data_IF_758095633348
#
_entry.id   IF_758095633348
#
_cell.length_a   1.000
_cell.length_b   1.000
_cell.length_c   1.000
_cell.angle_alpha   90.00
_cell.angle_beta   90.00
_cell.angle_gamma   90.00
#
_symmetry.space_group_name_H-M   'P 1'
#
loop_
_entity.id
_entity.type
_entity.pdbx_description
1 polymer ?
#
# COMPACT_ATOMS: atom_id res chain seq x y z
N UNK A 1 23.27 9.28 -6.80
CA UNK A 1 23.05 8.35 -6.01
C UNK A 1 23.07 7.37 -6.65
N UNK A 2 23.79 6.10 -6.26
CA UNK A 2 23.88 4.64 -6.57
C UNK A 2 22.40 4.58 -6.40
N UNK A 3 21.70 3.60 -7.68
CA UNK A 3 20.64 2.90 -7.25
C UNK A 3 21.23 1.51 -6.40
N UNK A 4 20.54 1.66 -5.35
CA UNK A 4 20.41 0.29 -4.58
C UNK A 4 19.93 -0.60 -5.13
N UNK A 5 20.98 -1.71 -5.83
CA UNK A 5 20.10 -3.49 -5.80
C UNK A 5 19.35 -3.96 -4.59
N UNK A 6 18.82 -3.41 -4.28
CA UNK A 6 17.44 -4.47 -3.13
C UNK A 6 16.94 -5.22 -4.13
N UNK A 7 17.55 -6.57 -4.18
CA UNK A 7 17.07 -7.90 -4.42
C UNK A 7 15.51 -7.46 -3.72
N UNK A 8 14.45 -8.09 -4.70
CA UNK A 8 13.38 -8.12 -4.19
C UNK A 8 12.90 -9.68 -3.37
N UNK A 9 13.71 -9.38 -2.44
CA UNK A 9 13.05 -9.94 -0.97
C UNK A 9 11.60 -10.15 -0.89
N UNK A 10 11.12 -11.39 -1.29
CA UNK A 10 9.53 -11.09 -0.25
C UNK A 10 9.23 -10.45 0.53
N UNK A 11 8.76 -9.29 0.67
CA UNK A 11 8.27 -8.66 1.71
C UNK A 11 7.06 -9.91 2.69
N UNK A 12 7.26 -9.90 3.90
CA UNK A 12 7.08 -10.92 4.51
C UNK A 12 5.04 -10.56 4.06
N UNK A 13 4.43 -9.53 3.98
CA UNK A 13 3.23 -8.79 3.26
C UNK A 13 2.85 -9.19 1.91
N UNK A 14 4.03 -9.79 1.06
CA UNK A 14 3.97 -9.60 -0.58
C UNK A 14 2.66 -10.64 -0.92
N UNK A 15 2.92 -11.61 -0.25
CA UNK A 15 1.95 -12.93 -0.63
C UNK A 15 0.43 -12.58 -0.09
N UNK A 16 0.50 -11.95 0.67
CA UNK A 16 -1.05 -11.28 1.34
C UNK A 16 -1.77 -10.36 -0.06
N UNK A 17 -0.49 -9.24 -0.52
CA UNK A 17 -0.96 -9.15 -1.35
C UNK A 17 -1.02 -9.35 -2.80
N UNK A 18 -0.52 -10.31 -3.24
CA UNK A 18 -0.32 -11.25 -4.53
C UNK A 18 -1.90 -12.02 -4.28
N UNK A 19 -1.81 -12.57 -3.06
CA UNK A 19 -3.24 -13.59 -3.11
C UNK A 19 -4.89 -12.69 -3.35
N UNK A 20 -4.42 -11.04 -2.60
CA UNK A 20 -5.91 -10.16 -3.18
C UNK A 20 -6.06 -9.82 -4.51
N UNK A 21 -4.74 -9.26 -4.94
CA UNK A 21 -3.95 -9.34 -6.31
C UNK A 21 -4.83 -10.32 -7.20
N UNK A 22 -4.70 -11.34 -7.08
CA UNK A 22 -5.39 -13.16 -7.99
C UNK A 22 -6.84 -13.07 -7.86
N UNK A 23 -7.14 -12.87 -6.71
CA UNK A 23 -8.80 -12.75 -5.88
C UNK A 23 -9.38 -11.51 -6.78
N UNK A 24 -8.53 -10.63 -7.23
CA UNK A 24 -9.27 -9.49 -8.08
C UNK A 24 -9.10 -9.79 -9.86
N UNK A 25 -8.98 -10.76 -10.22
CA UNK A 25 -8.69 -11.29 -11.40
C UNK A 25 -7.37 -10.37 -12.34
N UNK A 26 -6.80 -9.43 -11.30
CA UNK A 26 -6.32 -8.29 -12.11
C UNK A 26 -4.94 -9.26 -12.30
N UNK A 27 -3.63 -9.20 -13.63
CA UNK A 27 -2.53 -9.31 -13.57
C UNK A 27 -1.84 -8.30 -12.58
N UNK A 28 -0.53 -8.67 -12.41
CA UNK A 28 0.59 -7.82 -11.77
C UNK A 28 1.23 -6.54 -12.68
N UNK A 29 1.41 -5.62 -12.61
CA UNK A 29 2.35 -4.76 -13.15
C UNK A 29 3.13 -4.37 -12.48
N UNK A 30 4.50 -4.21 -13.15
CA UNK A 30 5.57 -3.68 -12.52
C UNK A 30 5.69 -1.97 -12.73
N UNK A 31 5.80 -1.30 -11.57
CA UNK A 31 6.01 0.10 -11.38
C UNK A 31 6.82 0.76 -10.28
N UNK A 32 7.75 1.39 -10.56
CA UNK A 32 9.00 1.87 -9.41
C UNK A 32 9.03 0.70 -8.64
N UNK A 33 9.73 -0.52 -8.42
CA UNK A 33 9.92 -1.68 -7.79
C UNK A 33 8.71 -2.22 -7.23
N UNK A 34 7.73 -1.52 -7.33
CA UNK A 34 6.50 -2.57 -6.94
C UNK A 34 5.50 -3.34 -7.52
N UNK A 35 4.89 -3.89 -6.99
CA UNK A 35 3.55 -4.63 -8.22
C UNK A 35 2.16 -4.05 -7.96
N UNK A 36 1.22 -3.52 -9.17
CA UNK A 36 0.68 -3.08 -9.36
C UNK A 36 -0.35 -3.86 -9.54
N UNK A 37 -1.65 -4.12 -8.58
CA UNK A 37 -2.85 -4.94 -9.64
C UNK A 37 -4.13 -4.05 -9.23
N UNK A 38 -4.47 -3.59 -10.69
CA UNK A 38 -5.63 -2.90 -10.94
C UNK A 38 -6.88 -3.52 -11.37
N UNK A 39 -8.00 -3.30 -10.82
CA UNK A 39 -8.89 -4.06 -11.10
C UNK A 39 -10.06 -3.07 -10.10
N UNK A 40 -11.36 -2.96 -11.22
CA UNK A 40 -12.89 -2.73 -10.53
C UNK A 40 -13.48 -3.33 -10.69
N UNK A 41 -13.37 -4.97 -10.05
CA UNK A 41 -14.20 -5.90 -9.88
C UNK A 41 -13.38 -6.71 -8.94
N UNK A 42 -14.23 -7.85 -8.43
CA UNK A 42 -13.46 -8.89 -7.28
C UNK A 42 -13.31 -8.81 -6.44
N UNK A 43 -12.49 -9.22 -5.23
CA UNK A 43 -12.89 -9.19 -3.80
C UNK A 43 -11.90 -7.91 -3.52
N UNK A 44 -11.37 -7.38 -4.30
CA UNK A 44 -10.15 -6.41 -3.62
C UNK A 44 -11.07 -5.00 -4.04
N UNK A 45 -12.00 -5.01 -4.84
CA UNK A 45 -12.90 -3.86 -5.48
C UNK A 45 -14.04 -3.93 -4.15
N UNK A 46 -14.41 -5.02 -3.87
CA UNK A 46 -15.45 -5.20 -2.81
C UNK A 46 -14.90 -4.69 -1.34
N UNK A 47 -13.26 -4.98 -0.97
CA UNK A 47 -12.92 -4.70 0.12
C UNK A 47 -12.51 -3.17 0.32
N UNK A 48 -12.01 -2.82 -0.50
CA UNK A 48 -11.37 -1.49 -0.70
C UNK A 48 -12.69 -0.15 -0.68
N UNK A 49 -13.92 -0.34 -1.98
CA UNK A 49 -15.15 0.09 -1.76
C UNK A 49 -15.99 0.26 -0.44
N UNK A 50 -15.45 -0.86 0.16
CA UNK A 50 -16.71 -0.71 1.32
C UNK A 50 -15.37 -0.41 2.21
N UNK A 51 -14.15 -0.45 2.73
CA UNK A 51 -13.49 0.36 3.64
C UNK A 51 -13.33 1.86 3.64
N UNK A 52 -14.09 2.46 1.72
CA UNK A 52 -13.37 4.04 1.70
C UNK A 52 -12.17 4.27 1.32
N UNK A 53 -11.56 2.87 0.83
CA UNK A 53 -10.09 3.41 -0.21
C UNK A 53 -9.87 2.83 -1.69
N UNK A 54 -9.07 4.21 -2.09
CA UNK A 54 -8.50 3.54 -3.57
C UNK A 54 -7.99 2.79 -4.11
N UNK A 55 -7.00 2.67 -2.89
CA UNK A 55 -5.64 1.39 -3.08
C UNK A 55 -5.28 0.94 -1.86
N UNK A 56 -4.74 0.01 -1.63
CA UNK A 56 -4.27 -0.20 -0.66
C UNK A 56 -2.89 -1.25 -0.64
N UNK A 57 -1.77 -0.77 0.18
CA UNK A 57 -0.60 -1.56 0.14
C UNK A 57 -0.30 -2.73 1.28
N UNK A 58 0.31 -3.77 0.57
CA UNK A 58 0.93 -4.58 1.22
C UNK A 58 2.20 -5.03 0.84
N UNK A 59 3.32 -4.53 1.78
CA UNK A 59 4.68 -4.45 1.33
C UNK A 59 4.83 -4.54 0.31
N UNK A 60 5.63 -4.70 -0.86
CA UNK A 60 5.84 -4.20 -2.11
C UNK A 60 4.30 -4.37 -3.30
N UNK A 61 3.33 -4.49 -2.87
CA UNK A 61 2.18 -4.95 -3.25
C UNK A 61 1.32 -4.05 -2.76
N UNK A 62 0.59 -3.24 -4.38
CA UNK A 62 -0.08 -2.32 -4.30
C UNK A 62 -1.50 -3.08 -5.15
N UNK A 63 -2.76 -2.76 -4.43
CA UNK A 63 -4.03 -3.28 -5.11
C UNK A 63 -4.92 -1.63 -4.91
N UNK A 64 -5.21 -1.53 -6.15
CA UNK A 64 -6.15 -0.26 -6.48
C UNK A 64 -7.32 -1.04 -7.31
N UNK A 65 -8.46 0.32 -7.33
CA UNK A 65 -9.65 -0.17 -7.88
C UNK A 65 -9.90 0.41 -9.62
N UNK A 66 -8.47 1.60 -9.50
CA UNK A 66 -8.43 2.04 -10.72
C UNK A 66 -7.00 2.91 -11.09
N UNK A 67 -6.35 2.80 -11.78
CA UNK A 67 -5.25 3.32 -12.08
C UNK A 67 -5.20 4.20 -11.49
N UNK A 68 -3.99 4.74 -10.57
CA UNK A 68 -3.88 5.71 -9.13
C UNK A 68 -3.17 6.92 -10.38
N UNK A 69 -3.66 7.76 -9.57
CA UNK A 69 -3.05 9.15 -10.44
C UNK A 69 -1.60 9.15 -9.34
N UNK A 70 -0.69 10.41 -9.82
CA UNK A 70 0.96 10.56 -9.49
C UNK A 70 0.78 10.62 -7.65
N UNK A 71 -0.30 11.56 -7.47
CA UNK A 71 -0.39 11.31 -5.77
C UNK A 71 -0.54 10.15 -5.12
N UNK A 72 -1.45 9.80 -5.57
CA UNK A 72 -1.94 8.35 -5.40
C UNK A 72 -0.94 7.52 -5.03
N UNK A 73 0.01 8.28 -6.19
CA UNK A 73 0.98 6.50 -6.66
C UNK A 73 2.11 6.80 -5.31
N UNK A 74 2.50 8.36 -5.40
CA UNK A 74 3.52 8.42 -4.63
C UNK A 74 3.23 8.73 -2.77
N UNK A 75 1.67 8.52 -2.64
CA UNK A 75 1.51 8.20 -1.12
C UNK A 75 1.23 6.59 -1.08
N UNK A 76 1.14 5.58 -1.83
CA UNK A 76 1.21 4.06 -1.68
C UNK A 76 2.30 4.01 -1.64
N UNK A 77 3.26 4.32 -1.86
CA UNK A 77 5.18 4.32 -2.36
C UNK A 77 5.33 4.58 -0.76
N UNK A 78 5.08 5.66 0.16
CA UNK A 78 4.95 6.22 1.31
C UNK A 78 4.71 4.72 2.26
N UNK A 79 3.81 4.32 1.90
CA UNK A 79 3.34 2.79 2.80
C UNK A 79 4.12 1.91 2.12
N UNK A 80 4.69 1.58 1.27
CA UNK A 80 5.72 0.85 1.06
C UNK A 80 6.93 1.35 2.02
N UNK A 81 7.73 2.14 2.27
CA UNK A 81 8.34 2.90 3.02
C UNK A 81 8.61 2.14 4.21
N UNK A 82 7.09 2.36 4.64
CA UNK A 82 6.64 2.46 6.11
C UNK A 82 6.64 0.74 6.50
N UNK A 83 6.22 -0.18 5.40
CA UNK A 83 5.96 -1.51 5.30
C UNK A 83 7.73 -2.25 5.21
N UNK A 84 8.81 -1.32 4.76
CA UNK A 84 10.12 -1.62 4.35
C UNK A 84 10.66 -1.18 6.23
N UNK A 85 10.24 -0.39 6.86
CA UNK A 85 10.51 0.02 8.23
C UNK A 85 10.30 -0.82 9.34
N UNK A 86 8.89 -0.81 9.36
CA UNK A 86 7.82 -1.48 10.31
C UNK A 86 7.83 -3.15 9.92
N UNK A 87 7.85 -4.02 8.95
CA UNK A 87 7.36 -5.07 8.98
C UNK A 87 6.19 -4.81 9.06
N UNK A 88 6.08 -6.14 9.70
CA UNK A 88 4.65 -6.89 9.87
C UNK A 88 3.86 -6.24 10.95
N UNK A 89 5.09 -5.66 11.49
CA UNK A 89 4.20 -4.29 12.71
C UNK A 89 3.04 -3.05 11.96
N UNK A 90 3.55 -2.87 10.89
CA UNK A 90 2.83 -1.96 10.05
C UNK A 90 0.90 -1.75 10.07
N UNK A 91 0.80 -3.35 9.58
CA UNK A 91 -0.30 -3.40 9.23
C UNK A 91 -1.39 -3.40 10.92
N UNK A 92 -1.00 -3.84 12.31
CA UNK A 92 -1.90 -3.83 13.76
C UNK A 92 -1.66 -2.40 13.81
N UNK A 93 -0.30 -1.77 13.67
CA UNK A 93 -0.41 -0.38 14.10
C UNK A 93 -0.98 0.49 13.33
N UNK A 94 -1.14 0.11 11.88
CA UNK A 94 -2.30 1.17 11.23
C UNK A 94 -3.67 1.09 11.86
N UNK A 95 -4.37 -0.11 12.02
CA UNK A 95 -5.62 -0.79 12.58
C UNK A 95 -5.85 0.14 13.88
N UNK A 96 -4.87 -0.05 14.26
CA UNK A 96 -4.94 0.62 16.32
C UNK A 96 -4.66 2.15 15.63
N UNK A 97 -3.80 3.13 15.07
CA UNK A 97 -3.89 4.36 14.66
C UNK A 97 -5.47 4.64 14.24
N UNK A 98 -5.79 4.02 13.18
CA UNK A 98 -7.36 4.14 12.81
C UNK A 98 -8.55 4.31 13.70
N UNK A 99 -8.54 3.29 14.33
CA UNK A 99 -9.56 2.95 15.15
C UNK A 99 -9.35 4.32 16.71
N UNK A 100 -8.01 4.60 16.72
CA UNK A 100 -7.98 5.56 17.83
C UNK A 100 -8.47 7.25 17.40
N UNK A 101 -7.70 7.00 16.15
CA UNK A 101 -7.62 8.73 15.79
C UNK A 101 -8.55 9.02 14.27
N UNK A 102 -9.05 8.15 14.33
CA UNK A 102 -9.89 8.19 12.57
C UNK A 102 -8.77 8.09 11.34
N UNK A 103 -9.23 8.13 10.20
CA UNK A 103 -8.83 8.63 8.95
C UNK A 103 -7.87 10.13 8.96
N UNK A 104 -8.45 11.22 9.07
CA UNK A 104 -7.91 13.00 9.12
C UNK A 104 -6.83 12.49 9.68
N UNK A 105 -6.73 12.31 11.02
CA UNK A 105 -5.32 12.30 12.16
C UNK A 105 -4.65 11.02 12.22
N UNK A 106 -4.66 10.13 11.26
CA UNK A 106 -3.79 8.89 11.62
C UNK A 106 -2.63 9.67 11.25
N UNK A 107 -1.50 9.04 12.34
CA UNK A 107 -0.33 9.19 12.06
C UNK A 107 0.44 8.80 10.35
N UNK A 108 0.19 7.97 10.58
CA UNK A 108 0.93 7.34 9.12
C UNK A 108 0.25 7.44 7.74
N UNK A 109 -1.13 8.00 8.00
CA UNK A 109 -1.53 8.62 6.59
C UNK A 109 -1.50 9.84 6.50
N UNK A 110 -1.15 10.58 7.37
CA UNK A 110 -0.20 12.04 7.38
C UNK A 110 1.34 12.08 6.90
N UNK A 111 1.84 11.12 7.31
CA UNK A 111 3.43 10.82 6.53
C UNK A 111 3.21 10.17 5.41
N UNK A 112 2.38 9.32 4.86
CA UNK A 112 2.25 9.45 3.82
C UNK A 112 1.42 10.34 3.02
N UNK A 113 1.40 11.65 3.22
CA UNK A 113 1.08 12.76 2.53
C UNK A 113 1.79 13.76 2.24
N UNK A 114 1.53 14.74 1.50
CA UNK A 114 2.33 15.42 0.44
C UNK A 114 3.18 16.49 1.61
N UNK A 115 2.58 16.38 3.16
CA UNK A 115 3.55 16.57 3.94
C UNK A 115 3.83 15.70 5.09
N UNK A 116 5.07 14.80 4.63
CA UNK A 116 5.56 14.02 5.67
C UNK A 116 6.05 14.10 6.80
N UNK A 117 5.67 13.58 8.15
CA UNK A 117 6.21 14.25 9.34
C UNK A 117 7.16 12.84 10.18
N UNK A 118 6.83 11.39 9.81
CA UNK A 118 7.33 10.29 10.42
C UNK A 118 8.32 9.64 10.52
N UNK A 119 8.90 9.82 8.92
CA UNK A 119 9.81 9.37 8.74
C UNK A 119 10.91 10.02 7.66
N UNK A 120 10.50 11.05 7.57
CA UNK A 120 11.45 12.23 6.61
C UNK A 120 13.01 11.90 7.12
#
# INVERSE_FOLDING_TARGET
MRPGLRMLAAHHADPIGHLMGFLSFARPRRRDGCFLYVADRGLAHLVLTRRGFGAITFGHVIVANHEPSDAVWRHELRHVAQYERLGLAFLPLYLWYRAKFGYFEHPLERDASEDPRLFS
#
